data_IF_097499557954
#
_entry.id   IF_097499557954
#
_cell.length_a   1.000
_cell.length_b   1.000
_cell.length_c   1.000
_cell.angle_alpha   90.00
_cell.angle_beta   90.00
_cell.angle_gamma   90.00
#
_symmetry.space_group_name_H-M   'P 1'
#
loop_
_entity.id
_entity.type
_entity.pdbx_description
1 polymer ?
#
# COMPACT_ATOMS: atom_id res chain seq x y z
N UNK A 1 -17.53 12.51 -10.64
CA UNK A 1 -16.09 12.02 -11.01
C UNK A 1 -15.47 11.02 -9.92
N UNK A 2 -16.11 10.01 -10.21
CA UNK A 2 -15.85 8.89 -9.38
C UNK A 2 -15.43 7.37 -10.06
N UNK A 3 -14.46 6.46 -9.34
CA UNK A 3 -13.70 5.68 -10.32
C UNK A 3 -12.77 5.80 -10.96
N UNK A 4 -11.54 6.07 -10.73
CA UNK A 4 -10.22 6.05 -11.02
C UNK A 4 -9.44 6.00 -9.80
N UNK A 5 -9.72 6.16 -8.24
CA UNK A 5 -9.50 5.88 -6.81
C UNK A 5 -9.20 3.71 -6.91
N UNK A 6 -9.90 3.17 -7.60
CA UNK A 6 -10.33 1.78 -7.59
C UNK A 6 -8.98 0.75 -8.36
N UNK A 7 -8.55 1.22 -9.22
CA UNK A 7 -7.95 0.51 -10.51
C UNK A 7 -6.40 0.40 -9.83
N UNK A 8 -5.93 1.09 -8.91
CA UNK A 8 -4.39 0.61 -8.28
C UNK A 8 -4.22 -0.81 -8.10
N UNK A 9 -3.26 -1.14 -8.38
CA UNK A 9 -2.75 -2.54 -8.04
C UNK A 9 -2.44 -2.71 -6.81
N UNK A 10 -3.04 -4.16 -6.42
CA UNK A 10 -2.50 -4.41 -5.00
C UNK A 10 -2.73 -6.13 -4.77
N UNK A 11 -2.33 -6.49 -3.67
CA UNK A 11 -2.34 -7.64 -3.18
C UNK A 11 -3.73 -8.21 -2.78
N UNK A 12 -4.30 -9.79 -3.15
CA UNK A 12 -5.57 -10.27 -2.73
C UNK A 12 -5.79 -10.05 -1.25
N UNK A 13 -7.05 -9.76 -1.07
CA UNK A 13 -7.58 -9.17 0.06
C UNK A 13 -8.58 -10.18 0.78
N UNK A 14 -8.09 -10.67 2.12
CA UNK A 14 -9.18 -11.60 2.66
C UNK A 14 -10.35 -10.81 3.53
N UNK A 15 -11.51 -10.89 3.79
CA UNK A 15 -11.79 -11.04 4.93
C UNK A 15 -12.27 -11.67 5.80
N UNK A 16 -11.97 -11.11 7.38
CA UNK A 16 -12.38 -9.37 7.41
C UNK A 16 -10.54 -8.52 7.78
N UNK A 17 -9.82 -9.45 7.39
CA UNK A 17 -8.51 -8.72 7.73
C UNK A 17 -7.49 -8.13 6.83
N UNK A 18 -8.37 -7.83 5.24
CA UNK A 18 -7.61 -7.26 4.51
C UNK A 18 -6.66 -7.93 3.72
N UNK A 19 -5.61 -7.62 3.46
CA UNK A 19 -3.60 -7.66 3.12
C UNK A 19 -3.25 -7.79 4.53
N UNK A 20 -3.92 -7.67 5.81
CA UNK A 20 -2.85 -7.56 7.11
C UNK A 20 -2.46 -9.08 7.22
N UNK A 21 -2.69 -10.43 6.75
CA UNK A 21 -2.20 -11.46 6.98
C UNK A 21 -0.78 -11.37 6.15
N UNK A 22 -0.35 -10.57 5.65
CA UNK A 22 1.13 -10.62 4.56
C UNK A 22 1.83 -10.27 5.81
N UNK A 23 1.19 -9.65 6.63
CA UNK A 23 2.03 -8.95 8.30
C UNK A 23 2.10 -9.56 9.56
N UNK A 24 1.26 -10.74 9.38
CA UNK A 24 0.65 -11.32 10.69
C UNK A 24 1.96 -12.50 11.35
N UNK A 25 2.82 -12.55 10.99
CA UNK A 25 4.09 -13.34 11.10
C UNK A 25 5.11 -12.48 11.62
N UNK A 26 6.53 -12.62 12.31
CA UNK A 26 7.30 -12.37 12.84
C UNK A 26 7.89 -11.03 12.10
N UNK A 27 8.60 -9.65 12.64
CA UNK A 27 9.21 -8.56 11.76
C UNK A 27 9.87 -9.00 11.30
N UNK A 28 10.77 -10.27 11.33
CA UNK A 28 11.54 -10.10 10.06
C UNK A 28 11.11 -11.14 8.63
N UNK A 29 10.04 -11.45 8.39
CA UNK A 29 9.33 -11.59 7.79
C UNK A 29 8.65 -10.40 7.25
N UNK A 30 8.51 -9.28 7.60
CA UNK A 30 7.38 -7.94 7.57
C UNK A 30 8.31 -7.76 6.02
N UNK A 31 9.48 -7.56 6.44
CA UNK A 31 10.19 -6.87 6.22
C UNK A 31 10.43 -7.52 4.33
N UNK A 32 11.03 -8.88 4.72
CA UNK A 32 11.27 -9.79 3.21
C UNK A 32 9.36 -10.10 2.56
N UNK A 33 7.78 -9.33 2.96
CA UNK A 33 6.86 -9.34 2.75
C UNK A 33 6.66 -8.48 1.66
N UNK A 34 7.45 -7.24 2.46
CA UNK A 34 7.20 -5.60 1.96
C UNK A 34 8.21 -5.46 0.45
N UNK A 35 9.48 -6.02 0.60
CA UNK A 35 10.31 -6.07 -0.76
C UNK A 35 9.44 -7.06 -1.67
N UNK A 36 8.98 -8.18 -1.73
CA UNK A 36 8.27 -8.86 -2.53
C UNK A 36 7.10 -8.27 -3.18
N UNK A 37 6.56 -7.78 -2.53
CA UNK A 37 5.64 -6.58 -2.96
C UNK A 37 5.87 -5.48 -3.37
N UNK A 38 6.95 -4.80 -3.24
CA UNK A 38 7.65 -3.68 -3.71
C UNK A 38 8.16 -4.42 -5.43
N UNK A 39 8.73 -5.69 -5.46
CA UNK A 39 9.23 -6.06 -6.59
C UNK A 39 7.86 -6.44 -7.55
N UNK A 40 7.29 -7.08 -6.92
CA UNK A 40 5.76 -7.18 -8.09
C UNK A 40 4.47 -6.29 -8.12
N UNK A 41 5.16 -4.70 -7.46
CA UNK A 41 4.12 -3.64 -7.53
C UNK A 41 5.15 -2.22 -7.63
N UNK A 42 5.89 -2.30 -8.69
CA UNK A 42 7.16 -1.31 -8.44
C UNK A 42 6.46 0.18 -8.67
N UNK A 43 5.43 0.60 -9.24
CA UNK A 43 4.92 1.88 -9.42
C UNK A 43 4.10 2.24 -8.13
N UNK A 44 4.00 1.71 -6.67
CA UNK A 44 3.39 1.36 -5.61
C UNK A 44 1.89 0.56 -5.59
N UNK A 45 1.55 0.28 -4.59
CA UNK A 45 0.32 -0.70 -4.41
C UNK A 45 -0.88 0.10 -3.36
N UNK A 46 -2.48 -0.41 -3.51
CA UNK A 46 -2.84 -0.47 -2.10
C UNK A 46 -3.43 -2.14 -1.78
N UNK A 47 -3.21 -1.55 -0.55
CA UNK A 47 -3.47 -2.87 0.64
C UNK A 47 -4.87 -2.47 1.56
N UNK A 48 -5.34 -3.00 1.83
CA UNK A 48 -6.35 -3.28 2.81
C UNK A 48 -5.63 -3.63 4.35
N UNK A 49 -6.00 -3.06 5.17
CA UNK A 49 -5.67 -3.55 6.44
C UNK A 49 -6.98 -3.67 7.47
N UNK A 50 -7.80 -4.62 8.25
CA UNK A 50 -8.79 -4.43 8.31
C UNK A 50 -9.69 -3.54 7.34
N UNK A 51 -10.36 -2.42 8.22
CA UNK A 51 -10.94 -1.18 7.64
C UNK A 51 -10.29 -0.20 7.07
N UNK A 52 -8.93 -0.06 6.92
CA UNK A 52 -7.98 0.72 6.63
C UNK A 52 -7.29 0.46 5.11
N UNK A 53 -7.28 1.59 4.59
CA UNK A 53 -6.83 1.41 3.30
C UNK A 53 -5.40 1.96 3.12
N UNK A 54 -4.53 1.30 2.76
CA UNK A 54 -2.99 1.81 2.95
C UNK A 54 -2.43 1.98 1.23
N UNK A 55 -2.32 3.05 0.67
CA UNK A 55 -1.93 3.16 -0.52
C UNK A 55 0.37 3.43 0.12
N UNK A 56 0.76 2.69 -0.64
CA UNK A 56 2.11 2.46 -0.63
C UNK A 56 2.55 2.92 -1.97
N UNK A 57 3.53 4.34 -1.98
CA UNK A 57 4.00 4.82 -3.26
C UNK A 57 6.03 4.52 -3.17
N UNK A 58 6.11 4.34 -4.46
CA UNK A 58 7.80 4.14 -4.33
C UNK A 58 8.29 5.00 -5.29
N UNK A 59 7.28 5.75 -6.04
CA UNK A 59 7.70 6.83 -7.28
C UNK A 59 8.16 8.46 -6.40
N UNK A 60 9.49 8.79 -6.42
CA UNK A 60 9.19 10.17 -5.65
C UNK A 60 8.53 11.60 -6.24
N UNK A 61 8.47 11.32 -7.56
CA UNK A 61 7.15 12.22 -8.17
C UNK A 61 5.65 12.12 -7.37
N UNK A 62 5.42 11.12 -7.22
CA UNK A 62 4.00 11.05 -6.70
C UNK A 62 3.82 11.39 -4.51
N UNK A 63 5.05 11.14 -4.56
CA UNK A 63 5.52 11.47 -2.92
C UNK A 63 6.13 12.93 -2.80
N UNK A 64 6.55 13.52 -3.37
CA UNK A 64 6.89 15.00 -3.79
C UNK A 64 5.37 15.77 -3.68
N UNK A 65 4.62 15.67 -4.81
CA UNK A 65 2.99 15.85 -4.65
C UNK A 65 2.46 15.88 -3.47
N UNK A 66 2.65 14.85 -2.54
CA UNK A 66 1.47 14.23 -1.51
C UNK A 66 1.83 15.47 -0.20
N UNK A 67 3.21 15.11 -0.25
CA UNK A 67 4.10 16.34 0.83
C UNK A 67 4.14 17.93 0.35
N UNK A 68 4.20 17.80 -0.85
CA UNK A 68 3.77 19.39 -1.10
C UNK A 68 2.67 19.81 -1.07
N UNK A 69 1.12 19.34 -0.80
CA UNK A 69 0.06 19.62 -0.84
C UNK A 69 -0.33 19.54 0.76
N UNK A 70 0.47 18.53 1.34
CA UNK A 70 0.29 18.58 2.84
C UNK A 70 0.50 19.91 3.43
N UNK A 71 -0.18 20.75 3.78
CA UNK A 71 0.34 21.57 4.96
C UNK A 71 1.26 20.73 6.53
N UNK A 72 1.74 20.94 6.13
CA UNK A 72 3.07 20.43 7.17
C UNK A 72 1.79 20.91 8.39
N UNK A 73 0.93 20.22 9.22
CA UNK A 73 0.35 20.38 10.95
C UNK A 73 1.55 20.78 11.65
#
# INVERSE_FOLDING_TARGET
>A
MLVKSWNYPGPFNVSPVGAGYLFMFRPEYILKSTLKLQAKYPDGLKLWMGNHLIYCLHKSEKIEKILGTTKLL
#
